data_IF_870061956510
#
_entry.id   IF_870061956510
#
_cell.length_a   1.000
_cell.length_b   1.000
_cell.length_c   1.000
_cell.angle_alpha   90.00
_cell.angle_beta   90.00
_cell.angle_gamma   90.00
#
_symmetry.space_group_name_H-M   'P 1'
#
loop_
_entity.id
_entity.type
_entity.pdbx_description
1 polymer ?
#
# COMPACT_ATOMS: atom_id res chain seq x y z
N UNK A 1 13.46 43.71 15.37
CA UNK A 1 12.77 42.45 15.26
C UNK A 1 12.33 41.44 14.09
N UNK A 2 13.43 41.25 13.54
CA UNK A 2 12.93 41.09 12.45
C UNK A 2 14.29 39.41 11.50
N UNK A 3 15.16 39.57 12.57
CA UNK A 3 15.73 38.47 12.77
C UNK A 3 15.92 36.93 13.33
N UNK A 4 14.90 37.05 13.81
CA UNK A 4 14.08 35.45 14.83
C UNK A 4 13.14 34.96 13.38
N UNK A 5 12.36 35.20 12.84
CA UNK A 5 11.44 35.17 11.49
C UNK A 5 12.32 34.22 10.76
N UNK A 6 13.42 34.57 10.74
CA UNK A 6 14.37 33.92 9.48
C UNK A 6 14.41 32.59 9.94
N UNK A 7 15.13 32.06 10.92
CA UNK A 7 14.62 31.12 11.30
C UNK A 7 13.63 30.02 11.68
N UNK A 8 12.60 29.88 11.89
CA UNK A 8 11.45 29.69 11.59
C UNK A 8 10.68 29.03 10.34
N UNK A 9 11.47 29.64 9.52
CA UNK A 9 10.88 29.32 7.58
C UNK A 9 11.58 28.20 7.37
N UNK A 10 12.69 27.54 8.13
CA UNK A 10 13.96 26.47 7.56
C UNK A 10 13.11 25.48 8.34
N UNK A 11 11.98 25.70 9.05
CA UNK A 11 11.64 23.73 9.50
C UNK A 11 10.40 23.10 8.65
N UNK A 12 10.48 24.08 7.89
CA UNK A 12 9.12 22.87 7.13
C UNK A 12 9.65 22.86 5.62
N UNK A 13 10.66 22.53 5.78
CA UNK A 13 11.85 21.30 4.71
C UNK A 13 10.75 20.13 4.44
N UNK A 14 9.98 20.09 3.88
CA UNK A 14 9.45 18.55 3.86
C UNK A 14 9.62 17.44 4.11
N UNK A 15 9.22 16.82 4.84
CA UNK A 15 9.44 14.88 5.22
C UNK A 15 8.65 14.48 3.98
N UNK A 16 9.08 14.51 2.80
CA UNK A 16 8.89 13.44 1.89
C UNK A 16 9.77 12.28 2.43
N UNK A 17 8.74 11.31 2.75
CA UNK A 17 8.86 9.83 3.34
C UNK A 17 9.21 9.34 2.11
N UNK A 18 10.44 8.89 1.63
CA UNK A 18 10.59 8.40 0.86
C UNK A 18 10.53 6.89 1.38
N UNK A 19 8.92 6.30 0.44
CA UNK A 19 9.16 4.92 0.52
C UNK A 19 9.80 4.46 -0.29
N UNK A 20 10.21 3.31 0.69
CA UNK A 20 11.45 2.23 -0.01
C UNK A 20 10.80 1.45 0.01
N UNK A 21 11.72 0.78 -1.10
CA UNK A 21 10.96 -0.75 -2.21
C UNK A 21 11.05 -1.92 -0.95
N UNK A 22 11.81 -1.72 -0.05
CA UNK A 22 11.49 -2.61 1.22
C UNK A 22 10.10 -2.59 2.19
N UNK A 23 9.97 -1.08 2.07
CA UNK A 23 8.54 -0.57 2.70
C UNK A 23 7.24 -0.99 2.27
N UNK A 24 7.78 -1.25 0.84
CA UNK A 24 6.29 -1.87 -0.46
C UNK A 24 6.13 -2.98 0.12
N UNK A 25 7.14 -3.75 -0.31
CA UNK A 25 7.25 -5.42 0.26
C UNK A 25 6.70 -5.50 1.47
N UNK A 26 6.84 -5.30 2.75
CA UNK A 26 6.36 -5.05 4.23
C UNK A 26 4.75 -5.14 3.82
N UNK A 27 4.74 -4.02 3.20
CA UNK A 27 3.18 -3.21 3.55
C UNK A 27 1.93 -4.67 2.31
N UNK A 28 2.79 -5.11 1.57
CA UNK A 28 2.01 -6.05 0.94
C UNK A 28 2.17 -7.32 1.73
N UNK A 29 3.12 -8.31 2.24
CA UNK A 29 3.09 -9.14 3.26
C UNK A 29 2.26 -9.01 4.51
N UNK A 30 1.98 -7.84 5.25
CA UNK A 30 1.24 -7.22 6.02
C UNK A 30 -0.39 -7.28 5.55
N UNK A 31 -0.88 -6.79 4.12
CA UNK A 31 -1.90 -6.84 3.83
C UNK A 31 -2.23 -8.45 3.17
N UNK A 32 -1.27 -9.25 2.85
CA UNK A 32 -1.48 -10.91 2.77
C UNK A 32 -2.35 -11.43 3.94
N UNK A 33 -1.23 -11.17 4.93
CA UNK A 33 -1.79 -11.73 6.30
C UNK A 33 -3.04 -11.37 6.93
N UNK A 34 -3.19 -9.88 6.83
CA UNK A 34 -4.58 -9.28 6.86
C UNK A 34 -5.35 -9.74 6.43
N UNK A 35 -5.85 -10.29 5.07
CA UNK A 35 -6.75 -11.11 3.99
C UNK A 35 -7.12 -12.13 4.59
N UNK A 36 -5.43 -13.29 4.84
CA UNK A 36 -5.70 -14.19 5.50
C UNK A 36 -6.67 -14.49 6.60
N UNK A 37 -6.32 -13.76 7.82
CA UNK A 37 -6.71 -13.09 9.15
C UNK A 37 -8.65 -12.77 8.51
N UNK A 38 -8.85 -12.02 7.87
CA UNK A 38 -10.25 -11.57 7.73
C UNK A 38 -10.99 -12.91 6.91
N UNK A 39 -10.39 -13.51 6.22
CA UNK A 39 -10.93 -15.22 5.75
C UNK A 39 -11.54 -16.21 6.81
N UNK A 40 -10.22 -16.34 7.52
CA UNK A 40 -10.62 -17.01 8.89
C UNK A 40 -11.52 -17.06 9.60
N UNK A 41 -11.21 -15.44 9.95
CA UNK A 41 -12.72 -14.93 10.84
C UNK A 41 -13.73 -14.88 9.74
N UNK A 42 -13.96 -15.76 8.74
CA UNK A 42 -15.29 -15.11 8.26
C UNK A 42 -15.99 -13.78 7.90
N UNK A 43 -15.05 -12.46 8.03
CA UNK A 43 -15.04 -11.73 7.52
C UNK A 43 -15.38 -11.21 6.41
N UNK A 44 -14.53 -11.93 5.24
CA UNK A 44 -14.79 -11.57 3.91
C UNK A 44 -15.36 -13.21 3.61
N UNK A 45 -16.01 -13.09 2.53
CA UNK A 45 -16.57 -13.88 1.43
C UNK A 45 -15.33 -14.73 0.99
N UNK A 46 -15.55 -16.13 0.14
CA UNK A 46 -14.54 -16.75 0.00
C UNK A 46 -14.22 -16.36 -1.81
N UNK A 47 -15.27 -15.40 -2.10
CA UNK A 47 -15.10 -14.89 -3.75
C UNK A 47 -14.37 -13.52 -3.27
N UNK A 48 -14.76 -13.06 -2.24
CA UNK A 48 -14.41 -11.75 -2.30
C UNK A 48 -12.72 -12.11 -1.90
N UNK A 49 -12.47 -12.52 -0.95
CA UNK A 49 -10.98 -13.66 -0.93
C UNK A 49 -10.11 -13.95 -1.84
N UNK A 50 -10.77 -14.15 -3.12
CA UNK A 50 -10.18 -14.38 -3.89
C UNK A 50 -10.02 -13.38 -4.97
N UNK A 51 -10.54 -12.61 -4.51
CA UNK A 51 -10.45 -11.08 -6.00
C UNK A 51 -9.23 -10.68 -5.06
N UNK A 52 -9.28 -10.32 -3.63
CA UNK A 52 -8.34 -9.54 -2.83
C UNK A 52 -6.77 -10.48 -3.02
N UNK A 53 -6.96 -11.61 -3.37
CA UNK A 53 -5.26 -12.35 -3.71
C UNK A 53 -5.29 -12.32 -4.97
N UNK A 54 -5.98 -12.42 -5.78
CA UNK A 54 -5.34 -11.81 -7.23
C UNK A 54 -5.05 -10.67 -7.62
N UNK A 55 -5.20 -9.67 -6.48
CA UNK A 55 -5.11 -8.24 -6.32
C UNK A 55 -3.52 -8.07 -5.99
N UNK A 56 -3.55 -9.10 -4.83
CA UNK A 56 -2.11 -9.21 -4.23
C UNK A 56 -0.51 -9.63 -5.00
N UNK A 57 -1.04 -11.10 -6.28
CA UNK A 57 -0.81 -11.16 -7.12
C UNK A 57 -0.41 -10.22 -8.37
N UNK A 58 -1.37 -9.46 -8.59
CA UNK A 58 -0.75 -8.44 -9.46
C UNK A 58 -0.09 -7.35 -8.92
N UNK A 59 -0.11 -6.49 -7.68
CA UNK A 59 0.81 -5.79 -6.91
C UNK A 59 2.05 -6.51 -7.19
N UNK A 60 2.37 -7.63 -6.79
CA UNK A 60 3.43 -8.58 -6.61
C UNK A 60 4.12 -8.39 -7.63
N UNK A 61 3.47 -9.01 -9.05
CA UNK A 61 4.30 -8.79 -10.63
C UNK A 61 4.48 -6.97 -10.94
N UNK A 62 4.10 -6.26 -10.59
CA UNK A 62 4.29 -4.57 -10.50
C UNK A 62 5.42 -4.74 -9.81
N UNK A 63 5.71 -5.14 -8.69
CA UNK A 63 7.35 -5.24 -8.05
C UNK A 63 8.10 -5.93 -8.30
N UNK A 64 7.77 -7.26 -8.70
CA UNK A 64 9.02 -7.83 -9.61
C UNK A 64 9.46 -6.92 -11.12
N UNK A 65 8.48 -6.33 -12.40
CA UNK A 65 8.79 -5.70 -13.13
C UNK A 65 9.47 -4.57 -12.83
N UNK A 66 8.92 -3.50 -11.56
CA UNK A 66 9.69 -2.40 -10.98
C UNK A 66 11.37 -2.67 -10.50
N UNK A 67 11.62 -3.83 -10.22
CA UNK A 67 12.98 -3.98 -10.06
C UNK A 67 13.91 -5.20 -11.00
N UNK A 68 13.38 -5.03 -12.06
CA UNK A 68 14.14 -5.58 -13.17
C UNK A 68 15.46 -5.04 -13.57
N UNK A 69 15.47 -3.73 -13.31
CA UNK A 69 16.90 -3.13 -13.56
C UNK A 69 17.17 -3.07 -12.08
N UNK A 70 17.21 -3.63 -11.24
CA UNK A 70 17.79 -2.83 -9.91
C UNK A 70 17.75 -1.54 -9.34
N UNK A 71 16.43 -0.37 -9.72
CA UNK A 71 16.28 0.27 -9.74
C UNK A 71 14.93 0.84 -9.39
N UNK A 72 13.88 1.33 -8.03
CA UNK A 72 12.49 1.32 -8.11
C UNK A 72 12.51 2.74 -8.21
N UNK A 73 12.41 3.53 -9.43
CA UNK A 73 12.07 4.67 -9.32
C UNK A 73 10.87 5.34 -8.48
N UNK A 74 10.85 6.60 -8.62
CA UNK A 74 9.62 6.85 -7.30
C UNK A 74 8.65 7.26 -8.17
N UNK A 75 8.17 7.01 -9.21
CA UNK A 75 7.37 7.10 -10.13
C UNK A 75 6.45 5.64 -9.72
N UNK A 76 7.40 4.47 -10.03
CA UNK A 76 6.92 3.25 -9.90
C UNK A 76 6.69 2.99 -8.36
N UNK A 77 7.62 3.82 -7.50
CA UNK A 77 6.97 3.04 -5.86
C UNK A 77 5.66 4.09 -5.85
N UNK A 78 5.47 5.41 -6.12
CA UNK A 78 4.24 5.71 -6.35
C UNK A 78 3.28 4.89 -6.75
N UNK A 79 3.23 4.44 -8.03
CA UNK A 79 2.18 3.26 -8.76
C UNK A 79 2.43 2.35 -7.44
N UNK A 80 2.97 1.58 -7.01
CA UNK A 80 3.07 0.09 -6.63
C UNK A 80 2.12 1.00 -4.91
N UNK A 81 2.67 1.88 -4.27
CA UNK A 81 1.79 2.15 -2.95
C UNK A 81 0.51 2.67 -3.54
N UNK A 82 -0.27 3.32 -4.51
CA UNK A 82 -1.36 3.29 -4.82
C UNK A 82 -2.38 2.24 -5.15
N UNK A 83 -1.52 0.90 -6.32
CA UNK A 83 -2.08 0.03 -5.71
C UNK A 83 -2.60 -0.33 -4.37
N UNK A 84 -1.23 -1.01 -3.71
CA UNK A 84 -1.47 -1.49 -2.16
C UNK A 84 -2.73 -0.47 -1.19
N UNK A 85 -2.78 0.81 -1.79
CA UNK A 85 -3.85 1.53 -0.98
C UNK A 85 -5.10 1.15 -1.06
N UNK A 86 -5.33 0.78 -2.75
CA UNK A 86 -6.51 0.68 -3.08
C UNK A 86 -7.05 -1.02 -2.96
N UNK A 87 -6.54 -1.64 -2.65
CA UNK A 87 -6.31 -3.03 -1.73
C UNK A 87 -6.44 -2.92 -0.19
N UNK A 88 -6.16 -2.21 -0.11
CA UNK A 88 -6.40 -2.07 1.29
C UNK A 88 -7.74 -1.12 1.62
N UNK A 89 -8.02 -0.50 0.57
CA UNK A 89 -9.04 -0.02 1.08
C UNK A 89 -10.30 -1.27 0.69
N UNK A 90 -9.86 -1.78 -0.05
CA UNK A 90 -11.12 -2.73 -1.07
C UNK A 90 -11.21 -3.83 0.35
N UNK A 91 -10.13 -3.95 0.71
CA UNK A 91 -10.08 -5.11 2.31
C UNK A 91 -10.98 -4.45 3.45
N UNK A 92 -10.67 -3.23 3.53
CA UNK A 92 -11.82 -2.65 4.81
C UNK A 92 -13.01 -2.66 4.13
N UNK A 93 -13.44 -2.23 2.84
CA UNK A 93 -14.97 -2.37 2.44
C UNK A 93 -15.54 -3.40 2.48
N UNK A 94 -15.13 -4.77 2.19
CA UNK A 94 -15.69 -6.08 2.22
C UNK A 94 -15.71 -6.80 3.75
N UNK A 95 -14.69 -6.61 4.44
CA UNK A 95 -15.10 -6.25 6.22
C UNK A 95 -16.40 -6.07 6.81
N UNK A 96 -16.92 -4.71 6.26
CA UNK A 96 -17.63 -3.60 6.46
C UNK A 96 -18.96 -4.02 5.97
N UNK A 97 -19.11 -4.22 4.48
CA UNK A 97 -19.87 -3.83 3.12
C UNK A 97 -19.67 -5.80 2.41
N UNK A 98 -20.14 -6.86 2.85
CA UNK A 98 -19.68 -8.08 1.78
C UNK A 98 -20.92 -7.92 0.68
N UNK A 99 -20.44 -8.12 -0.42
CA UNK A 99 -21.05 -8.45 -1.91
C UNK A 99 -21.74 -9.08 -1.78
N UNK A 100 -23.38 -8.12 -1.48
CA UNK A 100 -23.90 -9.23 -1.66
C UNK A 100 -24.43 -9.63 -3.33
N UNK A 101 -25.15 -11.10 -3.53
CA UNK A 101 -24.85 -11.40 -5.12
C UNK A 101 -26.53 -11.86 -5.27
#
# INVERSE_FOLDING_TARGET
MKRVLLWLMLLLSGLATRVNAQDLQKMQQRQKAAIQSAFRKKQVTPKEYYKLQEEQEVIRKAMERAKADDYLSPKEQNEIYGKLQRAEKRLRKYKTNREVY
#
